data_IF_852467579331
#
_entry.id   IF_852467579331
#
_cell.length_a   1.000
_cell.length_b   1.000
_cell.length_c   1.000
_cell.angle_alpha   90.00
_cell.angle_beta   90.00
_cell.angle_gamma   90.00
#
_symmetry.space_group_name_H-M   'P 1'
#
loop_
_entity.id
_entity.type
_entity.pdbx_description
1 polymer ?
#
# COMPACT_ATOMS: atom_id res chain seq x y z
N UNK A 1 -25.05 -14.64 -13.77
CA UNK A 1 -24.30 -13.89 -14.45
C UNK A 1 -23.58 -12.94 -13.34
N UNK A 2 -24.95 -12.26 -12.99
CA UNK A 2 -24.70 -10.77 -11.79
C UNK A 2 -23.90 -11.10 -10.67
N UNK A 3 -24.00 -12.51 -10.12
CA UNK A 3 -22.97 -12.63 -8.96
C UNK A 3 -21.72 -13.05 -9.00
N UNK A 4 -21.27 -13.33 -10.07
CA UNK A 4 -19.94 -13.90 -10.80
C UNK A 4 -19.44 -12.42 -10.85
N UNK A 5 -19.81 -11.42 -11.64
CA UNK A 5 -19.25 -10.37 -11.40
C UNK A 5 -19.20 -9.63 -10.48
N UNK A 6 -20.14 -9.34 -8.96
CA UNK A 6 -20.11 -9.01 -8.15
C UNK A 6 -19.11 -9.41 -7.36
N UNK A 7 -18.88 -10.73 -7.30
CA UNK A 7 -16.90 -12.03 -6.49
C UNK A 7 -16.22 -11.26 -7.32
N UNK A 8 -16.18 -11.02 -8.55
CA UNK A 8 -14.93 -10.58 -9.08
C UNK A 8 -14.76 -8.76 -9.52
N UNK A 9 -15.81 -8.06 -8.73
CA UNK A 9 -15.76 -6.81 -8.39
C UNK A 9 -15.29 -6.57 -6.68
N UNK A 10 -15.26 -7.56 -6.26
CA UNK A 10 -15.27 -7.03 -4.87
C UNK A 10 -13.62 -7.66 -4.44
N UNK A 11 -12.88 -8.85 -5.45
CA UNK A 11 -11.72 -9.03 -5.51
C UNK A 11 -11.06 -8.27 -6.26
N UNK A 12 -11.30 -7.50 -6.67
CA UNK A 12 -10.36 -6.16 -7.66
C UNK A 12 -10.59 -4.86 -6.83
N UNK A 13 -11.97 -4.77 -6.03
CA UNK A 13 -11.68 -3.89 -4.98
C UNK A 13 -10.89 -4.23 -4.01
N UNK A 14 -10.39 -5.10 -3.61
CA UNK A 14 -9.30 -5.34 -2.74
C UNK A 14 -8.37 -4.90 -3.17
N UNK A 15 -7.75 -4.39 -4.28
CA UNK A 15 -6.68 -4.00 -4.66
C UNK A 15 -5.16 -4.45 -4.58
N UNK A 16 -5.24 -5.79 -4.63
CA UNK A 16 -3.89 -6.81 -3.84
C UNK A 16 -2.94 -6.07 -3.68
N UNK A 17 -2.25 -5.71 -5.05
CA UNK A 17 -0.85 -5.47 -5.41
C UNK A 17 -0.67 -4.60 -4.14
N UNK A 18 -0.67 -3.42 -4.21
CA UNK A 18 -1.26 -2.24 -3.24
C UNK A 18 -1.07 -3.08 -1.88
N UNK A 19 -2.15 -3.60 -1.06
CA UNK A 19 -2.85 -3.89 -0.22
C UNK A 19 -1.07 -4.96 0.28
N UNK A 20 -0.36 -5.87 -0.72
CA UNK A 20 0.60 -6.56 -0.70
C UNK A 20 1.66 -5.52 -0.36
N UNK A 21 1.90 -4.49 -0.94
CA UNK A 21 3.26 -3.56 -0.75
C UNK A 21 3.18 -3.22 0.85
N UNK A 22 1.81 -2.36 1.20
CA UNK A 22 1.62 -1.41 2.06
C UNK A 22 1.10 -2.10 3.64
N UNK A 23 0.34 -2.36 3.48
CA UNK A 23 -0.27 -3.33 5.12
C UNK A 23 0.49 -4.25 5.37
N UNK A 24 0.26 -5.19 4.50
CA UNK A 24 0.64 -6.79 4.37
C UNK A 24 2.09 -6.99 4.65
N UNK A 25 3.11 -6.41 3.77
CA UNK A 25 4.62 -6.69 3.95
C UNK A 25 4.96 -5.69 5.26
N UNK A 26 4.36 -5.02 5.57
CA UNK A 26 4.30 -3.98 6.68
C UNK A 26 4.10 -4.77 8.18
N UNK A 27 2.90 -5.64 8.31
CA UNK A 27 2.37 -6.17 9.01
C UNK A 27 3.47 -7.71 8.82
N UNK A 28 3.84 -8.35 7.99
CA UNK A 28 4.95 -9.46 8.10
C UNK A 28 5.84 -8.76 8.28
N UNK A 29 6.87 -7.98 8.21
CA UNK A 29 8.21 -7.51 9.06
C UNK A 29 7.97 -7.29 10.24
N UNK A 30 7.04 -6.06 10.70
CA UNK A 30 6.43 -6.11 12.05
C UNK A 30 6.79 -7.05 12.88
N UNK A 31 6.17 -8.18 12.36
CA UNK A 31 5.87 -9.69 12.89
C UNK A 31 7.17 -10.04 13.21
N UNK A 32 8.20 -10.43 11.99
CA UNK A 32 9.41 -11.29 11.59
C UNK A 32 10.47 -10.21 12.75
N UNK A 33 10.08 -9.18 13.39
CA UNK A 33 11.35 -8.48 13.88
C UNK A 33 10.68 -8.35 15.32
N UNK A 34 9.24 -8.78 15.67
CA UNK A 34 9.12 -8.56 16.71
C UNK A 34 9.26 -9.92 17.77
N UNK A 35 9.46 -11.38 16.68
CA UNK A 35 9.74 -12.57 16.40
C UNK A 35 11.54 -13.01 16.95
N UNK A 36 11.92 -11.94 16.13
CA UNK A 36 13.67 -11.79 16.39
C UNK A 36 13.87 -11.24 17.79
N UNK A 37 13.31 -10.27 17.75
CA UNK A 37 13.71 -9.50 19.27
C UNK A 37 13.39 -10.45 20.85
N UNK A 38 11.89 -10.93 20.47
CA UNK A 38 11.30 -11.50 21.46
C UNK A 38 10.91 -13.14 21.57
N UNK A 39 11.44 -13.45 20.95
CA UNK A 39 11.71 -14.83 20.63
C UNK A 39 10.36 -15.87 20.64
N UNK A 40 9.18 -14.96 20.31
CA UNK A 40 7.99 -15.85 20.70
C UNK A 40 7.32 -15.43 19.32
N UNK A 41 6.26 -16.27 18.42
CA UNK A 41 5.15 -16.20 17.84
C UNK A 41 4.24 -16.25 18.54
N UNK A 42 2.69 -15.49 18.08
CA UNK A 42 1.77 -16.21 18.30
C UNK A 42 0.80 -16.05 17.01
N UNK A 43 0.59 -17.00 16.09
CA UNK A 43 -0.46 -17.41 15.00
C UNK A 43 -1.48 -16.69 15.09
N UNK A 44 -2.26 -16.36 15.82
CA UNK A 44 -3.49 -16.15 15.86
C UNK A 44 -3.38 -14.34 15.70
N UNK A 45 -2.80 -13.85 16.58
CA UNK A 45 -2.46 -12.27 16.94
C UNK A 45 -1.97 -11.88 15.23
N UNK A 46 -1.23 -13.00 15.05
CA UNK A 46 -0.65 -12.42 13.41
C UNK A 46 -1.58 -12.34 12.11
N UNK A 47 -2.65 -13.25 12.39
CA UNK A 47 -3.28 -13.57 11.57
C UNK A 47 -4.54 -12.18 11.26
N UNK A 48 -5.10 -12.30 13.12
CA UNK A 48 -6.09 -11.20 13.11
C UNK A 48 -5.57 -9.51 12.61
N UNK A 49 -4.26 -9.04 12.91
CA UNK A 49 -3.38 -7.94 12.18
C UNK A 49 -3.66 -8.05 11.21
N UNK A 50 -3.31 -9.34 10.49
CA UNK A 50 -3.00 -9.07 8.86
C UNK A 50 -4.77 -8.69 8.57
N UNK A 51 -5.44 -9.75 9.03
CA UNK A 51 -7.02 -9.87 8.39
C UNK A 51 -7.41 -7.74 8.60
N UNK A 52 -7.05 -7.42 10.08
CA UNK A 52 -6.67 -6.11 10.67
C UNK A 52 -6.65 -4.96 9.00
N UNK A 53 -5.14 -5.51 8.68
CA UNK A 53 -4.90 -4.81 7.26
C UNK A 53 -5.22 -5.03 6.18
N UNK A 54 -5.92 -6.04 5.92
CA UNK A 54 -6.77 -6.15 5.00
C UNK A 54 -8.39 -5.47 4.68
N UNK A 55 -8.73 -5.86 6.21
CA UNK A 55 -10.68 -5.22 6.06
C UNK A 55 -10.15 -3.30 6.44
N UNK A 56 -8.93 -2.75 6.81
CA UNK A 56 -8.61 -1.19 6.83
C UNK A 56 -8.24 -0.64 5.56
N UNK A 57 -7.42 -1.29 4.95
CA UNK A 57 -6.28 -0.40 3.97
C UNK A 57 -6.96 -1.19 2.62
N UNK A 58 -7.32 -2.60 2.42
CA UNK A 58 -7.87 -3.62 1.36
C UNK A 58 -9.40 -3.14 1.09
N UNK A 59 -10.66 -2.87 1.44
CA UNK A 59 -11.80 -2.84 1.54
C UNK A 59 -12.39 -1.18 2.28
N UNK A 60 -11.85 -0.84 3.36
CA UNK A 60 -12.55 0.50 3.64
C UNK A 60 -11.78 1.42 3.32
N UNK A 61 -10.37 1.88 3.05
CA UNK A 61 -9.72 3.11 2.87
C UNK A 61 -9.95 3.17 0.70
N UNK A 62 -10.20 1.46 0.28
CA UNK A 62 -10.24 2.16 -1.03
C UNK A 62 -11.50 2.09 -1.59
N UNK A 63 -12.58 1.48 -0.95
CA UNK A 63 -13.78 1.29 -0.85
C UNK A 63 -14.54 3.24 -1.06
N UNK A 64 -13.81 3.84 0.21
CA UNK A 64 -14.00 5.15 0.23
C UNK A 64 -13.40 6.10 -0.53
N UNK A 65 -11.87 5.48 -0.77
CA UNK A 65 -11.55 6.39 -2.16
C UNK A 65 -11.68 6.27 -3.35
N UNK A 66 -12.82 4.89 -3.84
CA UNK A 66 -12.86 4.44 -5.49
C UNK A 66 -14.22 5.24 -5.32
N UNK A 67 -15.24 5.75 -4.22
CA UNK A 67 -16.41 6.39 -4.36
C UNK A 67 -16.35 7.78 -4.81
N UNK A 68 -14.97 8.47 -3.52
CA UNK A 68 -14.93 10.01 -3.65
C UNK A 68 -13.99 10.09 -5.29
N UNK A 69 -13.30 9.62 -5.33
CA UNK A 69 -12.28 9.78 -6.57
C UNK A 69 -13.26 9.97 -8.04
N UNK A 70 -14.29 8.62 -8.16
CA UNK A 70 -15.02 8.75 -8.90
C UNK A 70 -16.03 9.76 -8.86
N UNK A 71 -16.40 10.53 -7.70
CA UNK A 71 -17.37 11.47 -8.04
C UNK A 71 -16.49 12.94 -8.13
N UNK A 72 -15.10 12.73 -7.64
CA UNK A 72 -14.80 13.95 -8.28
C UNK A 72 -14.01 14.32 -9.87
N UNK A 73 -14.14 13.06 -10.25
CA UNK A 73 -13.73 12.28 -11.95
C UNK A 73 -12.07 12.31 -11.93
N UNK A 74 -11.69 11.70 -10.85
CA UNK A 74 -10.24 11.35 -10.81
C UNK A 74 -10.06 10.16 -11.07
N UNK A 75 -11.09 9.35 -10.84
CA UNK A 75 -10.76 7.65 -11.48
C UNK A 75 -11.71 7.48 -12.72
N UNK A 76 -11.96 8.50 -13.80
CA UNK A 76 -12.79 8.56 -14.86
C UNK A 76 -11.61 7.87 -16.05
N UNK A 77 -12.03 7.92 -17.25
CA UNK A 77 -11.52 7.29 -18.92
C UNK A 77 -9.97 7.53 -19.21
N UNK A 78 -9.79 8.47 -18.11
CA UNK A 78 -8.52 9.41 -18.21
C UNK A 78 -6.82 8.60 -17.77
N UNK A 79 -7.64 7.96 -16.61
CA UNK A 79 -6.60 6.78 -16.48
C UNK A 79 -5.34 5.75 -17.44
N UNK A 80 -4.30 6.16 -17.58
CA UNK A 80 -3.56 5.72 -18.66
C UNK A 80 -3.27 3.91 -18.55
N UNK A 81 -3.46 3.19 -17.48
CA UNK A 81 -3.19 2.04 -17.12
C UNK A 81 -4.31 1.22 -15.88
N UNK A 82 -4.38 0.19 -16.28
CA UNK A 82 -4.86 -0.91 -15.02
C UNK A 82 -4.64 -0.42 -13.91
N UNK A 83 -3.65 -0.15 -13.34
CA UNK A 83 -2.99 -0.49 -12.31
C UNK A 83 -2.75 1.78 -11.33
N UNK A 84 -3.61 1.92 -12.50
CA UNK A 84 -4.32 3.44 -11.89
C UNK A 84 -5.47 4.10 -12.04
N UNK A 85 -6.24 4.89 -11.57
CA UNK A 85 -7.84 5.20 -11.65
C UNK A 85 -8.49 4.26 -10.95
N UNK A 86 -7.58 4.33 -9.69
CA UNK A 86 -8.79 3.17 -8.91
C UNK A 86 -8.64 1.93 -9.09
N UNK A 87 -9.77 0.99 -8.61
CA UNK A 87 -9.89 -0.36 -8.82
C UNK A 87 -10.64 -0.55 -9.62
N UNK A 88 -11.37 0.74 -10.42
CA UNK A 88 -12.08 0.73 -11.86
C UNK A 88 -13.27 -0.03 -11.57
N UNK A 89 -13.75 -0.72 -10.83
CA UNK A 89 -15.38 -1.38 -10.27
C UNK A 89 -16.20 -0.51 -10.38
N UNK A 90 -16.16 1.15 -10.20
CA UNK A 90 -17.40 1.84 -11.10
C UNK A 90 -17.49 1.68 -12.36
N UNK A 91 -16.40 2.01 -12.83
CA UNK A 91 -16.10 2.20 -14.50
C UNK A 91 -16.46 0.97 -15.38
N UNK A 92 -16.33 -0.18 -14.64
CA UNK A 92 -16.38 -1.18 -15.65
C UNK A 92 -18.07 -1.88 -15.04
N UNK A 93 -18.62 -0.79 -13.87
CA UNK A 93 -20.33 -1.77 -13.97
C UNK A 93 -19.88 -2.95 -13.10
N UNK A 94 -18.93 -3.43 -12.23
CA UNK A 94 -18.85 -4.72 -11.49
C UNK A 94 -19.38 -4.06 -9.80
N UNK A 95 -19.45 -3.27 -9.73
CA UNK A 95 -19.82 -2.85 -7.92
C UNK A 95 -20.91 -1.51 -8.39
N UNK A 96 -21.56 -1.09 -7.59
CA UNK A 96 -22.41 -0.15 -7.34
C UNK A 96 -21.64 0.62 -6.01
N UNK A 97 -21.94 2.02 -6.18
CA UNK A 97 -21.32 3.34 -4.78
C UNK A 97 -21.90 2.25 -3.64
N UNK A 98 -23.26 2.03 -3.66
CA UNK A 98 -24.01 1.44 -2.78
C UNK A 98 -23.74 -0.07 -2.59
N UNK A 99 -23.25 -0.69 -3.14
CA UNK A 99 -22.21 -2.08 -2.82
C UNK A 99 -20.86 -1.51 -1.92
N UNK A 100 -20.20 -0.58 -2.56
CA UNK A 100 -18.69 0.21 -1.68
C UNK A 100 -18.86 0.25 -0.69
N UNK A 101 -20.46 1.41 -0.11
CA UNK A 101 -20.60 1.79 0.67
C UNK A 101 -21.33 0.26 1.85
N UNK A 102 -21.52 -0.48 1.27
CA UNK A 102 -21.46 -1.87 2.32
C UNK A 102 -20.31 -2.99 2.45
N UNK A 103 -18.81 -2.42 1.87
CA UNK A 103 -18.01 -2.93 1.54
C UNK A 103 -17.50 -2.31 2.91
N UNK A 104 -17.34 -1.16 2.90
CA UNK A 104 -16.89 -0.26 3.31
C UNK A 104 -17.43 -0.27 5.48
N UNK A 105 -18.90 -0.42 5.50
CA UNK A 105 -19.22 -0.74 6.61
C UNK A 105 -19.08 -1.95 7.41
N UNK A 106 -18.74 -2.83 6.39
CA UNK A 106 -18.58 -4.09 6.96
C UNK A 106 -17.08 -4.14 7.76
N UNK A 107 -16.78 -4.46 6.52
CA UNK A 107 -14.94 -3.98 6.76
C UNK A 107 -14.69 -3.44 8.06
N UNK A 108 -15.63 -1.61 8.12
CA UNK A 108 -15.11 -1.55 9.14
C UNK A 108 -15.48 -2.18 10.22
N UNK A 109 -16.71 -2.42 11.05
CA UNK A 109 -16.81 -3.22 11.96
C UNK A 109 -16.54 -4.39 11.95
N UNK A 110 -16.09 -5.38 10.76
CA UNK A 110 -15.04 -6.34 11.26
C UNK A 110 -13.75 -6.29 11.55
N UNK A 111 -12.81 -5.19 11.45
CA UNK A 111 -11.52 -4.85 11.53
C UNK A 111 -11.51 -4.16 13.38
N UNK A 112 -13.00 -3.75 13.72
CA UNK A 112 -12.97 -2.81 15.10
C UNK A 112 -13.67 -3.78 15.97
N UNK A 113 -14.29 -5.00 15.62
CA UNK A 113 -14.07 -6.57 16.11
C UNK A 113 -12.96 -7.20 16.37
N UNK A 114 -12.22 -7.14 15.66
CA UNK A 114 -10.54 -8.00 15.55
C UNK A 114 -9.99 -6.61 16.59
N UNK A 115 -10.10 -5.73 16.91
CA UNK A 115 -9.01 -5.22 17.03
C UNK A 115 -9.66 -5.00 18.59
N UNK A 116 -10.42 -4.87 18.80
CA UNK A 116 -11.24 -5.41 20.78
C UNK A 116 -10.75 -6.57 21.04
N UNK A 117 -10.68 -7.77 20.28
CA UNK A 117 -10.01 -8.82 20.31
C UNK A 117 -8.50 -8.97 20.63
N UNK A 118 -8.00 -7.84 20.01
CA UNK A 118 -6.06 -7.64 20.13
C UNK A 118 -5.71 -6.75 21.52
N UNK A 119 -7.09 -6.10 21.30
CA UNK A 119 -7.02 -5.21 22.91
C UNK A 119 -6.95 -5.87 24.12
N UNK A 120 -8.21 -6.72 24.14
CA UNK A 120 -8.55 -7.96 25.44
C UNK A 120 -7.07 -8.65 26.14
N UNK A 121 -6.46 -8.97 24.45
CA UNK A 121 -4.94 -9.60 24.50
C UNK A 121 -3.84 -9.36 24.97
N UNK A 122 -4.15 -8.00 24.20
CA UNK A 122 -2.25 -7.39 23.88
C UNK A 122 -2.42 -5.87 24.77
N UNK A 123 -3.63 -5.55 25.28
CA UNK A 123 -3.81 -4.00 26.02
C UNK A 123 -4.05 -3.20 25.20
N UNK A 124 -4.12 -1.31 25.62
CA UNK A 124 -4.53 -0.34 24.91
C UNK A 124 -4.18 0.01 23.81
N UNK A 125 -2.08 -0.19 23.72
CA UNK A 125 -1.33 0.42 22.51
C UNK A 125 -2.36 0.27 20.99
N UNK A 126 -2.64 -1.51 20.75
CA UNK A 126 -2.83 -1.78 19.89
C UNK A 126 -4.17 -1.08 19.55
N UNK A 127 -5.25 -0.39 20.28
CA UNK A 127 -6.43 0.14 19.86
C UNK A 127 -6.07 1.71 19.10
N UNK A 128 -5.12 2.24 20.02
CA UNK A 128 -4.41 3.45 19.81
C UNK A 128 -3.68 3.34 17.94
N UNK A 129 -2.65 1.82 18.01
CA UNK A 129 -2.53 1.89 16.49
C UNK A 129 -3.57 1.77 15.38
N UNK A 130 -4.15 0.82 15.91
CA UNK A 130 -5.73 0.80 14.91
C UNK A 130 -6.68 2.08 14.18
N UNK A 131 -6.18 2.60 15.32
CA UNK A 131 -7.47 4.00 15.07
C UNK A 131 -6.24 4.98 14.34
N UNK A 132 -5.52 4.74 14.26
CA UNK A 132 -4.23 6.30 13.44
C UNK A 132 -4.71 5.30 12.07
N UNK A 133 -4.29 3.64 11.94
CA UNK A 133 -3.98 3.46 10.87
C UNK A 133 -5.69 3.50 9.71
N UNK A 134 -6.89 3.31 10.67
CA UNK A 134 -8.21 3.99 10.29
C UNK A 134 -8.64 5.18 9.43
N UNK A 135 -8.02 6.15 11.27
CA UNK A 135 -7.96 7.43 10.56
C UNK A 135 -7.64 7.93 9.50
N UNK A 136 -6.13 7.47 9.20
CA UNK A 136 -5.02 7.60 8.05
C UNK A 136 -5.67 7.35 6.31
N UNK A 137 -6.27 6.29 6.54
CA UNK A 137 -7.12 5.54 5.34
C UNK A 137 -8.49 6.54 4.81
N UNK A 138 -9.39 6.62 5.95
CA UNK A 138 -10.73 7.05 5.77
C UNK A 138 -11.06 8.49 5.58
N UNK A 139 -9.44 9.54 6.16
CA UNK A 139 -9.14 10.84 5.70
C UNK A 139 -8.26 10.81 4.67
N UNK A 140 -7.99 9.94 4.17
CA UNK A 140 -7.60 10.24 2.71
C UNK A 140 -8.33 10.94 1.65
N UNK A 141 -9.38 10.37 1.40
CA UNK A 141 -10.27 10.78 0.45
C UNK A 141 -11.45 11.54 1.03
N UNK A 142 -11.70 10.85 2.14
CA UNK A 142 -13.54 11.55 2.60
C UNK A 142 -12.83 12.90 3.32
N UNK A 143 -14.36 13.59 2.09
CA UNK A 143 -14.78 15.06 3.47
C UNK A 143 -14.53 15.44 5.11
N UNK A 144 -14.42 16.11 5.15
CA UNK A 144 -13.79 17.52 5.08
C UNK A 144 -12.69 17.57 4.66
N UNK A 145 -11.91 16.23 4.84
CA UNK A 145 -10.17 16.46 5.47
C UNK A 145 -9.44 16.34 4.35
N UNK A 146 -9.64 15.03 3.63
CA UNK A 146 -9.28 14.83 2.35
C UNK A 146 -7.71 14.83 1.57
N UNK A 147 -6.89 14.09 2.70
CA UNK A 147 -5.21 14.48 3.06
C UNK A 147 -5.06 14.29 1.09
N UNK A 148 -5.07 13.24 0.42
CA UNK A 148 -4.42 13.24 -0.62
C UNK A 148 -5.31 13.88 -1.91
N UNK A 149 -6.07 15.35 -1.00
CA UNK A 149 -6.18 16.24 -2.24
C UNK A 149 -5.26 17.32 -1.90
N UNK A 150 -4.50 17.25 -0.71
CA UNK A 150 -4.00 18.43 -0.46
C UNK A 150 -2.21 17.90 -0.53
N UNK A 151 -1.19 18.50 -0.86
CA UNK A 151 0.27 18.81 -1.16
C UNK A 151 0.67 18.44 0.13
N UNK A 152 1.56 17.29 0.28
CA UNK A 152 2.01 16.66 1.46
C UNK A 152 1.29 15.62 2.39
N UNK A 153 0.18 16.07 2.41
CA UNK A 153 -0.72 15.75 3.44
C UNK A 153 -0.73 14.09 3.30
N UNK A 154 -1.48 14.09 1.50
CA UNK A 154 -1.58 12.40 1.72
C UNK A 154 -0.61 11.80 1.62
N UNK A 155 0.79 12.37 1.27
CA UNK A 155 1.57 11.19 1.42
C UNK A 155 2.19 10.99 3.33
N UNK A 156 2.35 12.07 4.16
CA UNK A 156 2.89 11.77 5.53
C UNK A 156 1.65 11.44 6.48
N UNK A 157 0.47 12.41 6.45
CA UNK A 157 -0.78 11.96 7.15
C UNK A 157 -1.72 10.84 6.63
N UNK A 158 -1.97 10.31 5.06
CA UNK A 158 -2.08 9.08 5.18
C UNK A 158 -1.69 7.88 4.58
N UNK A 159 -0.46 7.99 3.84
CA UNK A 159 0.31 6.88 3.08
C UNK A 159 1.39 6.36 4.40
N UNK A 160 2.68 7.55 5.21
CA UNK A 160 3.61 6.88 5.79
C UNK A 160 2.89 7.05 7.18
N UNK A 161 1.64 7.43 7.39
CA UNK A 161 1.47 7.32 9.02
C UNK A 161 0.24 5.35 8.77
N UNK A 162 -0.42 5.73 7.93
CA UNK A 162 -0.86 4.47 8.02
C UNK A 162 -0.13 3.03 8.28
N UNK A 163 0.44 2.86 7.05
CA UNK A 163 1.86 1.52 7.03
C UNK A 163 2.48 1.83 8.00
N UNK A 164 3.08 2.84 8.94
CA UNK A 164 3.72 3.17 9.83
C UNK A 164 2.68 2.49 11.42
N UNK A 165 1.95 2.42 11.19
CA UNK A 165 0.86 2.28 12.52
C UNK A 165 0.69 0.51 11.85
N UNK A 166 0.53 0.14 10.61
CA UNK A 166 0.57 -1.38 10.33
C UNK A 166 1.50 -2.06 11.09
N UNK A 167 3.05 -1.80 11.10
CA UNK A 167 3.77 -2.51 10.96
C UNK A 167 4.51 -2.35 12.66
N UNK A 168 3.37 -1.04 13.22
CA UNK A 168 4.35 -0.70 14.94
C UNK A 168 2.92 -1.79 15.33
N UNK A 169 1.71 -1.87 14.75
CA UNK A 169 0.48 -2.57 15.55
C UNK A 169 0.89 -4.19 15.56
N UNK A 170 1.67 -4.51 14.15
CA UNK A 170 1.64 -5.88 14.18
C UNK A 170 2.80 -6.38 14.93
N UNK A 171 4.24 -5.49 14.88
CA UNK A 171 5.31 -5.79 15.88
C UNK A 171 4.70 -5.58 17.21
N UNK A 172 3.64 -4.59 18.10
CA UNK A 172 3.27 -4.48 19.51
C UNK A 172 2.28 -5.99 19.60
N UNK A 173 1.32 -6.12 18.72
CA UNK A 173 0.93 -7.26 19.45
C UNK A 173 1.34 -8.64 19.43
N UNK A 174 2.84 -8.55 19.42
CA UNK A 174 3.67 -9.94 19.27
C UNK A 174 4.93 -9.58 20.54
N UNK A 175 4.95 -8.53 20.52
CA UNK A 175 6.48 -8.12 21.34
C UNK A 175 5.81 -7.56 23.13
N UNK A 176 4.41 -6.82 22.95
CA UNK A 176 3.77 -6.28 23.61
C UNK A 176 4.79 -4.88 24.23
N UNK A 177 5.81 -4.13 23.63
CA UNK A 177 6.31 -3.34 23.88
C UNK A 177 6.46 -2.50 22.19
N UNK A 178 7.41 -1.41 22.06
CA UNK A 178 7.70 -0.98 21.06
C UNK A 178 9.37 -0.89 21.46
N UNK A 179 9.95 -1.35 20.10
CA UNK A 179 11.55 -0.95 19.99
C UNK A 179 12.19 0.22 19.42
N UNK A 180 13.14 0.58 19.28
CA UNK A 180 13.67 1.62 18.31
C UNK A 180 13.79 0.89 16.89
N UNK A 181 14.05 -0.38 17.13
CA UNK A 181 14.11 -1.26 15.59
C UNK A 181 13.27 -1.06 14.83
N UNK A 182 11.74 -1.31 15.66
CA UNK A 182 10.54 -1.33 15.28
C UNK A 182 10.32 -0.44 14.77
N UNK A 183 10.91 1.04 15.28
CA UNK A 183 10.37 2.31 14.74
C UNK A 183 11.08 2.65 13.02
N UNK A 184 12.54 2.14 13.53
CA UNK A 184 13.17 2.02 12.31
C UNK A 184 12.61 1.49 11.07
N UNK A 185 12.42 0.11 11.33
CA UNK A 185 11.55 -0.45 9.84
C UNK A 185 10.35 0.03 9.47
N UNK A 186 9.50 0.09 10.25
CA UNK A 186 8.18 0.47 10.28
C UNK A 186 8.29 2.04 9.27
N UNK A 187 9.21 3.38 9.72
CA UNK A 187 9.46 4.36 9.05
C UNK A 187 10.34 4.20 8.01
N UNK A 188 10.83 2.86 7.30
CA UNK A 188 11.67 2.67 6.39
C UNK A 188 10.80 2.38 5.32
N UNK A 189 10.05 1.37 5.93
CA UNK A 189 9.10 1.08 4.80
C UNK A 189 8.03 1.52 4.61
N UNK A 190 7.54 2.32 5.71
CA UNK A 190 6.73 3.92 4.80
C UNK A 190 7.45 4.47 3.97
N UNK A 191 8.62 5.00 3.80
CA UNK A 191 9.64 5.42 2.61
C UNK A 191 9.21 5.05 1.56
N UNK A 192 9.04 3.56 1.51
CA UNK A 192 9.03 2.71 0.50
C UNK A 192 7.78 3.08 -0.12
N UNK A 193 6.49 2.60 0.41
CA UNK A 193 5.54 3.00 0.00
C UNK A 193 5.03 4.68 -0.41
N UNK A 194 5.82 5.29 0.27
CA UNK A 194 5.52 6.43 0.14
C UNK A 194 6.50 7.26 -1.67
N UNK A 195 7.35 6.77 -1.35
CA UNK A 195 7.97 6.59 -2.88
C UNK A 195 7.23 6.03 -3.96
N UNK A 196 6.68 4.78 -3.55
CA UNK A 196 5.94 3.80 -4.75
C UNK A 196 4.93 5.57 -5.13
N UNK A 197 4.17 5.43 -4.18
CA UNK A 197 3.12 6.50 -4.50
C UNK A 197 3.21 7.59 -5.25
N UNK A 198 4.19 8.13 -4.68
CA UNK A 198 4.49 9.67 -5.85
C UNK A 198 5.11 9.39 -6.97
N UNK A 199 5.45 7.97 -7.24
CA UNK A 199 5.98 7.60 -8.30
C UNK A 199 4.37 7.24 -9.44
N UNK A 200 3.76 6.52 -8.50
CA UNK A 200 2.30 6.27 -9.20
C UNK A 200 1.41 7.82 -9.67
N UNK A 201 1.48 8.84 -8.66
CA UNK A 201 1.06 10.30 -9.03
C UNK A 201 1.66 10.75 -10.62
N UNK A 202 2.31 10.55 -10.92
CA UNK A 202 2.63 10.61 -12.66
C UNK A 202 1.83 10.26 -13.76
N UNK A 203 1.37 9.36 -12.93
CA UNK A 203 0.34 8.76 -14.11
C UNK A 203 -0.92 9.14 -14.14
N UNK A 204 -1.68 9.56 -12.86
CA UNK A 204 -2.63 10.34 -12.24
C UNK A 204 -2.61 12.04 -12.47
N UNK A 205 -1.57 12.35 -13.00
CA UNK A 205 -1.35 13.89 -12.56
C UNK A 205 -2.30 14.79 -13.62
N UNK A 206 -2.59 14.31 -14.61
CA UNK A 206 -3.87 14.77 -15.91
C UNK A 206 -4.98 15.27 -14.95
N UNK A 207 -5.50 13.84 -14.60
CA UNK A 207 -6.51 13.51 -14.33
C UNK A 207 -7.07 14.24 -12.75
N UNK A 208 -6.32 14.15 -11.58
CA UNK A 208 -6.21 14.96 -10.96
C UNK A 208 -6.22 16.39 -10.57
N UNK A 209 -5.24 16.84 -11.60
CA UNK A 209 -5.34 18.22 -12.09
C UNK A 209 -6.47 18.61 -12.40
N UNK A 210 -7.35 18.16 -13.29
CA UNK A 210 -8.95 18.04 -13.67
C UNK A 210 -10.10 18.18 -13.14
N UNK A 211 -9.84 17.13 -11.98
CA UNK A 211 -10.66 16.68 -10.87
C UNK A 211 -11.89 18.24 -10.32
N UNK A 212 -12.95 17.91 -9.68
CA UNK A 212 -13.34 18.79 -9.18
C UNK A 212 -14.35 18.20 -7.79
N UNK A 213 -13.54 18.48 -6.79
CA UNK A 213 -12.67 19.43 -6.15
C UNK A 213 -11.22 18.81 -6.65
N UNK A 214 -10.62 19.87 -7.15
CA UNK A 214 -8.94 19.55 -7.69
C UNK A 214 -8.45 18.73 -6.26
N UNK A 215 -7.89 17.92 -7.18
CA UNK A 215 -7.21 16.71 -6.57
C UNK A 215 -5.21 17.22 -6.37
N UNK A 216 -5.39 18.07 -5.51
CA UNK A 216 -3.84 18.48 -5.62
C UNK A 216 -2.84 17.94 -5.01
N UNK A 217 -2.44 16.72 -5.71
CA UNK A 217 -1.43 15.94 -5.02
C UNK A 217 0.21 16.47 -5.10
N UNK A 218 0.69 16.07 -4.32
CA UNK A 218 2.18 16.31 -4.22
C UNK A 218 2.62 16.73 -5.06
N UNK A 219 2.60 15.72 -6.55
CA UNK A 219 3.25 15.50 -7.75
C UNK A 219 2.37 16.71 -8.61
N UNK A 220 1.12 16.98 -8.72
CA UNK A 220 0.52 17.79 -9.00
C UNK A 220 1.10 19.15 -8.63
N UNK A 221 1.25 19.66 -7.14
CA UNK A 221 2.08 20.55 -6.49
C UNK A 221 2.95 21.09 -7.28
N UNK A 222 4.22 19.98 -6.90
CA UNK A 222 5.69 20.39 -7.23
C UNK A 222 6.13 20.42 -8.48
N UNK A 223 5.12 19.68 -8.98
CA UNK A 223 5.37 19.25 -10.61
C UNK A 223 6.98 17.88 -10.93
N UNK A 224 6.20 17.73 -12.14
CA UNK A 224 7.26 16.19 -11.79
C UNK A 224 8.75 16.63 -11.82
N UNK A 225 9.31 17.53 -11.87
CA UNK A 225 10.98 17.38 -11.63
C UNK A 225 11.36 17.78 -10.05
N UNK A 226 10.47 18.61 -9.45
CA UNK A 226 11.22 18.46 -8.18
C UNK A 226 10.26 17.33 -7.62
N UNK A 227 8.81 17.23 -8.26
CA UNK A 227 8.34 15.59 -7.76
C UNK A 227 9.38 14.52 -7.47
N UNK A 228 9.87 14.48 -8.51
CA UNK A 228 11.20 13.20 -8.64
C UNK A 228 12.27 13.82 -7.42
N UNK A 229 12.67 14.93 -7.47
CA UNK A 229 13.51 14.91 -6.36
C UNK A 229 13.18 14.64 -4.81
N UNK A 230 12.14 14.68 -4.60
CA UNK A 230 10.98 14.87 -3.50
C UNK A 230 11.03 13.16 -3.23
N UNK A 231 10.19 12.27 -4.31
CA UNK A 231 10.19 10.92 -4.40
C UNK A 231 11.66 10.01 -4.21
N UNK A 232 12.97 10.41 -4.65
CA UNK A 232 14.12 10.22 -4.63
C UNK A 232 14.56 10.04 -2.86
N UNK A 233 14.40 11.66 -2.34
CA UNK A 233 14.61 11.60 -0.87
C UNK A 233 13.81 10.67 0.13
N UNK A 234 12.81 9.87 0.14
CA UNK A 234 12.21 8.89 0.45
C UNK A 234 13.37 7.36 -0.08
N UNK A 235 14.14 6.79 -0.66
CA UNK A 235 14.49 6.06 -0.94
C UNK A 235 16.36 6.12 -0.48
N UNK A 236 16.76 7.37 -0.32
CA UNK A 236 18.06 7.82 0.28
C UNK A 236 17.33 7.21 1.84
N UNK A 237 16.29 7.78 2.76
CA UNK A 237 16.25 7.39 3.75
C UNK A 237 16.43 5.97 4.02
N UNK A 238 15.42 5.42 2.86
CA UNK A 238 15.60 3.67 3.24
C UNK A 238 17.26 3.24 3.16
N UNK A 239 17.84 3.89 2.58
CA UNK A 239 19.35 3.01 2.09
C UNK A 239 19.65 3.35 3.44
N UNK A 240 19.79 4.79 4.18
CA UNK A 240 20.34 5.11 5.13
C UNK A 240 19.96 4.19 6.53
N UNK A 241 18.62 4.08 6.80
CA UNK A 241 18.02 3.36 7.77
C UNK A 241 18.33 1.87 7.46
N UNK A 242 18.02 1.29 6.13
CA UNK A 242 18.77 -0.22 6.23
C UNK A 242 20.22 -0.40 6.47
N UNK A 243 20.89 0.57 6.05
CA UNK A 243 22.42 0.51 6.35
C UNK A 243 22.70 0.82 7.71
N UNK A 244 21.97 1.47 8.80
CA UNK A 244 21.74 1.99 10.14
C UNK A 244 21.72 0.63 10.66
N UNK A 245 20.86 -0.19 10.48
CA UNK A 245 20.21 -1.62 11.33
C UNK A 245 21.13 -2.50 10.99
N UNK A 246 21.69 -2.71 9.43
CA UNK A 246 22.67 -3.82 9.25
C UNK A 246 23.87 -3.22 9.83
N UNK A 247 24.65 -2.14 10.56
CA UNK A 247 25.76 -1.44 11.44
C UNK A 247 25.53 -2.45 12.47
N UNK A 248 24.42 -1.66 12.80
CA UNK A 248 23.84 -1.71 14.41
C UNK A 248 23.25 -2.85 15.29
N UNK A 249 22.36 -3.83 14.38
CA UNK A 249 21.17 -4.60 14.71
C UNK A 249 21.72 -5.83 14.21
N UNK A 250 21.52 -5.99 12.90
CA UNK A 250 21.90 -7.04 11.71
C UNK A 250 21.82 -7.39 10.69
N UNK A 251 23.08 -7.61 10.25
CA UNK A 251 23.63 -7.38 8.80
C UNK A 251 22.28 -7.80 7.53
N UNK A 252 21.67 -8.85 7.86
CA UNK A 252 20.37 -9.21 6.84
C UNK A 252 19.59 -8.37 6.75
N UNK A 253 19.73 -6.69 7.12
CA UNK A 253 18.64 -5.83 6.85
C UNK A 253 19.41 -5.08 5.73
N UNK A 254 20.63 -5.46 5.39
CA UNK A 254 21.17 -5.17 4.44
C UNK A 254 19.96 -5.33 3.22
N UNK A 255 19.11 -6.15 3.04
CA UNK A 255 18.10 -6.46 1.39
C UNK A 255 17.15 -5.12 2.01
N UNK A 256 16.79 -4.81 3.77
CA UNK A 256 16.07 -3.38 2.74
C UNK A 256 16.71 -2.19 2.75
N UNK A 257 18.37 -1.98 2.83
CA UNK A 257 19.20 -0.56 2.15
C UNK A 257 18.95 -1.06 0.48
N UNK A 258 19.43 -2.67 0.28
CA UNK A 258 19.08 -2.88 -0.93
C UNK A 258 17.88 -3.00 -1.80
N UNK A 259 16.53 -2.91 -1.38
CA UNK A 259 15.46 -2.45 -1.85
C UNK A 259 15.64 -0.89 -1.70
N UNK A 260 16.03 -0.36 -1.13
CA UNK A 260 15.94 1.63 -1.30
C UNK A 260 17.09 1.98 -2.38
N UNK A 261 18.05 1.27 -2.74
CA UNK A 261 19.14 1.13 -3.82
C UNK A 261 18.25 1.41 -5.25
N UNK A 262 17.21 -0.05 -5.39
CA UNK A 262 16.65 -0.41 -6.38
C UNK A 262 15.34 0.65 -6.52
N UNK A 263 14.85 1.02 -6.07
CA UNK A 263 14.03 2.59 -5.65
C UNK A 263 14.92 4.08 -6.15
N UNK A 264 15.77 4.35 -5.35
CA UNK A 264 16.54 5.03 -6.00
C UNK A 264 16.92 5.21 -7.17
N UNK A 265 17.49 4.05 -7.97
CA UNK A 265 17.49 3.78 -9.15
C UNK A 265 16.33 4.24 -10.23
N UNK A 266 15.53 3.52 -9.86
CA UNK A 266 14.01 3.24 -10.41
C UNK A 266 13.60 4.91 -10.28
N UNK A 267 13.42 5.78 -9.38
CA UNK A 267 13.02 6.75 -9.42
C UNK A 267 14.32 7.82 -10.39
N UNK A 268 15.41 7.68 -10.23
CA UNK A 268 16.72 8.02 -11.02
C UNK A 268 16.40 8.60 -13.05
N UNK A 269 15.82 7.01 -13.00
CA UNK A 269 15.42 6.44 -14.81
C UNK A 269 14.00 6.68 -14.92
N UNK A 270 12.84 6.57 -14.24
CA UNK A 270 11.62 6.89 -15.00
C UNK A 270 11.81 8.38 -15.29
N UNK A 271 11.34 8.14 -16.23
CA UNK A 271 10.33 9.69 -17.32
C UNK A 271 8.78 9.73 -16.90
N UNK A 272 8.77 10.60 -16.04
CA UNK A 272 7.57 11.25 -15.64
C UNK A 272 6.74 11.63 -16.60
N UNK A 273 6.90 11.68 -17.65
CA UNK A 273 5.57 11.63 -19.05
C UNK A 273 5.83 10.48 -19.97
N UNK A 274 6.38 9.65 -19.77
CA UNK A 274 6.02 8.22 -20.27
C UNK A 274 5.58 7.20 -19.32
N UNK A 275 4.39 6.76 -19.67
CA UNK A 275 3.66 5.81 -19.10
C UNK A 275 4.27 4.65 -18.58
N UNK A 276 4.93 4.24 -20.30
CA UNK A 276 5.58 2.78 -19.88
C UNK A 276 6.86 2.84 -19.35
N UNK A 277 7.67 3.92 -18.93
CA UNK A 277 8.49 4.14 -18.42
C UNK A 277 8.36 4.45 -16.72
N UNK A 278 7.14 4.84 -16.25
CA UNK A 278 6.58 5.06 -15.23
C UNK A 278 6.23 3.61 -14.49
N UNK A 279 5.48 2.66 -15.48
CA UNK A 279 4.81 1.45 -15.11
C UNK A 279 5.98 0.49 -15.09
N UNK A 280 6.83 0.59 -15.49
CA UNK A 280 8.01 -0.44 -15.10
C UNK A 280 8.98 0.05 -13.93
N UNK A 281 9.18 1.19 -13.64
CA UNK A 281 9.78 1.48 -12.76
C UNK A 281 9.10 1.54 -11.25
N UNK A 282 7.86 2.12 -11.29
CA UNK A 282 7.23 1.40 -10.19
C UNK A 282 7.03 0.16 -9.58
N UNK A 283 6.46 -0.56 -10.96
CA UNK A 283 6.18 -2.13 -10.59
C UNK A 283 7.87 -2.76 -9.92
N UNK A 284 9.26 -2.27 -10.38
CA UNK A 284 10.07 -2.09 -9.58
C UNK A 284 10.69 -2.00 -8.58
N UNK A 285 10.02 -0.69 -8.23
CA UNK A 285 9.47 -0.70 -6.67
C UNK A 285 8.80 -1.38 -5.91
N UNK A 286 7.60 -1.28 -6.08
CA UNK A 286 6.74 -2.67 -5.96
C UNK A 286 7.33 -3.91 -5.32
N UNK A 287 7.75 -4.50 -6.73
CA UNK A 287 8.56 -5.66 -5.92
C UNK A 287 9.71 -6.28 -5.71
N UNK A 288 10.57 -4.69 -5.10
CA UNK A 288 11.49 -4.72 -4.28
C UNK A 288 10.94 -4.87 -2.94
N UNK A 289 10.04 -3.80 -3.02
CA UNK A 289 9.55 -3.40 -1.63
C UNK A 289 8.74 -4.97 -0.89
N UNK A 290 8.24 -5.51 -1.56
CA UNK A 290 7.40 -6.48 -1.44
C UNK A 290 8.67 -8.45 -1.32
N UNK A 291 9.45 -8.13 -2.06
CA UNK A 291 10.20 -9.12 -1.99
C UNK A 291 11.46 -8.81 -1.28
N UNK A 292 11.78 -7.36 -1.12
CA UNK A 292 12.96 -7.20 0.33
C UNK A 292 12.32 -7.90 1.43
N UNK A 293 10.82 -6.90 1.60
CA UNK A 293 10.11 -6.94 3.10
C UNK A 293 10.09 -8.60 3.07
N UNK A 294 9.61 -8.92 2.71
CA UNK A 294 9.15 -10.66 2.77
C UNK A 294 10.48 -11.48 3.20
N UNK A 295 11.48 -11.31 2.50
CA UNK A 295 12.88 -12.30 2.68
C UNK A 295 13.24 -11.74 3.79
N UNK A 296 13.25 -10.74 4.12
CA UNK A 296 14.30 -10.10 5.54
C UNK A 296 12.55 -10.53 6.63
N UNK A 297 11.70 -10.75 6.52
CA UNK A 297 10.96 -11.27 7.82
C UNK A 297 11.18 -12.68 7.65
N UNK A 298 11.23 -13.43 6.80
CA UNK A 298 11.42 -14.70 6.65
C UNK A 298 12.80 -15.30 7.34
N UNK A 299 14.01 -14.71 6.82
CA UNK A 299 15.27 -14.57 7.74
C UNK A 299 15.16 -14.35 8.85
N UNK A 300 14.56 -13.54 9.42
CA UNK A 300 14.37 -12.81 10.39
C UNK A 300 13.56 -13.86 11.61
N UNK A 301 12.59 -14.58 11.07
CA UNK A 301 10.96 -15.11 11.28
C UNK A 301 10.71 -16.48 10.41
N UNK A 302 11.23 -17.64 10.32
CA UNK A 302 11.41 -19.06 9.25
C UNK A 302 9.85 -19.18 9.24
N UNK A 303 9.40 -19.17 10.40
CA UNK A 303 7.83 -19.62 10.69
C UNK A 303 6.82 -18.60 9.98
N UNK A 304 7.22 -17.30 9.50
CA UNK A 304 6.65 -16.82 8.27
C UNK A 304 6.39 -17.37 6.56
N UNK A 305 7.56 -18.20 6.57
CA UNK A 305 7.77 -18.58 5.42
C UNK A 305 6.21 -19.05 4.65
N UNK A 306 5.08 -19.55 5.32
CA UNK A 306 3.58 -19.74 4.67
C UNK A 306 3.36 -18.54 4.00
N UNK A 307 3.59 -17.18 4.47
CA UNK A 307 3.07 -15.93 3.69
C UNK A 307 3.51 -15.53 2.13
N UNK A 308 4.81 -16.09 1.76
CA UNK A 308 5.15 -16.13 0.82
C UNK A 308 4.07 -16.62 -0.28
N UNK A 309 3.80 -17.89 -0.79
CA UNK A 309 2.87 -18.39 -1.51
C UNK A 309 1.66 -17.59 -1.33
N UNK A 310 0.92 -17.54 -0.56
CA UNK A 310 0.15 -16.13 -0.27
C UNK A 310 0.40 -14.98 -1.14
N UNK A 311 1.34 -14.25 -0.56
CA UNK A 311 1.54 -13.28 -1.28
C UNK A 311 1.86 -13.15 -3.21
N UNK A 312 2.37 -14.07 -3.45
CA UNK A 312 2.17 -14.31 -4.51
C UNK A 312 1.74 -15.05 -5.86
N UNK A 313 0.03 -15.86 -4.81
CA UNK A 313 -1.12 -16.28 -5.22
C UNK A 313 -1.96 -15.01 -5.50
N UNK A 314 -2.10 -14.11 -4.33
CA UNK A 314 -2.81 -12.57 -4.50
C UNK A 314 -2.19 -11.73 -5.76
N UNK A 315 -0.87 -11.43 -5.52
CA UNK A 315 -0.54 -10.70 -6.78
C UNK A 315 -0.96 -11.24 -8.03
N UNK A 316 0.06 -12.42 -8.46
CA UNK A 316 -0.81 -13.46 -9.79
C UNK A 316 -2.31 -13.20 -9.94
N UNK A 317 -2.81 -13.31 -9.16
CA UNK A 317 -4.34 -13.68 -9.51
C UNK A 317 -5.29 -12.64 -9.45
N UNK A 318 -4.64 -11.32 -8.48
CA UNK A 318 -4.89 -10.01 -9.15
C UNK A 318 -4.80 -9.69 -10.02
N UNK A 319 -3.12 -9.40 -10.88
CA UNK A 319 -3.12 -9.05 -11.68
C UNK A 319 -3.86 -9.79 -12.84
N UNK A 320 -4.03 -11.19 -12.53
CA UNK A 320 -4.99 -11.23 -14.20
C UNK A 320 -6.42 -11.22 -14.16
N UNK A 321 -7.07 -10.86 -12.82
CA UNK A 321 -8.17 -10.80 -13.26
C UNK A 321 -8.33 -9.12 -13.39
N UNK A 322 -7.42 -8.20 -13.15
CA UNK A 322 -7.73 -7.02 -13.60
C UNK A 322 -7.34 -6.49 -15.14
N UNK A 323 -6.40 -7.58 -15.51
CA UNK A 323 -6.01 -7.44 -17.33
C UNK A 323 -7.32 -8.32 -17.70
N UNK A 324 -8.49 -9.20 -16.88
CA UNK A 324 -9.22 -9.63 -17.98
C UNK A 324 -10.45 -8.86 -17.92
N UNK A 325 -10.38 -7.47 -17.07
CA UNK A 325 -11.42 -6.23 -17.46
C UNK A 325 -11.65 -5.72 -18.52
N UNK A 326 -11.17 -5.27 -19.51
CA UNK A 326 -11.63 -4.83 -20.96
C UNK A 326 -11.77 -3.42 -20.68
N UNK A 327 -10.88 -2.84 -20.09
CA UNK A 327 -11.10 -1.04 -20.48
C UNK A 327 -9.81 -0.81 -20.92
N UNK A 328 -9.89 0.85 -21.70
CA UNK A 328 -8.68 1.43 -22.52
C UNK A 328 -7.43 1.27 -21.27
N UNK A 329 -7.14 1.11 -20.32
CA UNK A 329 -6.12 1.11 -19.53
C UNK A 329 -5.55 -0.63 -19.29
N UNK A 330 -6.26 -1.74 -19.86
CA UNK A 330 -6.22 -2.48 -20.02
C UNK A 330 -5.12 -3.23 -20.67
N UNK A 331 -5.61 -3.04 -21.63
CA UNK A 331 -5.31 -2.67 -23.58
C UNK A 331 -4.00 -1.90 -23.57
N UNK A 332 -3.34 -0.30 -23.01
CA UNK A 332 -2.45 -0.08 -22.99
C UNK A 332 -1.63 -0.85 -22.12
N UNK A 333 -1.64 -1.36 -21.02
CA UNK A 333 -1.09 -2.27 -19.93
C UNK A 333 -0.77 -3.80 -20.80
N UNK A 334 -1.30 -4.10 -21.62
CA UNK A 334 -1.08 -5.66 -22.34
C UNK A 334 -0.21 -5.10 -23.58
N UNK A 335 -0.58 -4.10 -23.83
CA UNK A 335 0.80 -3.59 -24.95
C UNK A 335 1.92 -3.16 -24.39
N UNK A 336 1.94 -2.44 -23.51
CA UNK A 336 3.23 -2.41 -22.56
C UNK A 336 3.96 -3.46 -21.91
N UNK A 337 3.56 -4.40 -21.73
CA UNK A 337 4.29 -5.35 -21.05
C UNK A 337 4.22 -6.36 -22.47
N UNK A 338 3.89 -6.47 -23.63
CA UNK A 338 3.85 -7.07 -24.78
C UNK A 338 4.10 -6.53 -25.43
N UNK A 339 4.92 -5.48 -25.89
CA UNK A 339 5.45 -4.95 -27.03
C UNK A 339 5.32 -5.44 -28.86
N UNK A 340 4.60 -5.21 -28.84
CA UNK A 340 4.74 -5.62 -30.86
C UNK A 340 6.14 -5.79 -31.06
N UNK A 341 6.77 -6.79 -31.38
CA UNK A 341 7.81 -7.67 -32.26
C UNK A 341 8.34 -6.48 -33.41
#
# INVERSE_FOLDING_TARGET
MRTAAVAKGIFLELRAIPVLLWSFTAIVLGTGIAVAEAGRFDPWLFVEALLIGVLIQGYETHAVNEIYDWRSGTDGDLSPRVLSGGSRVLLAGLLTERQLWAIFGVSSILAWLLAVDLFLRTGPVVLVLVAIGYAAGLLYTAPPVQTSYRPFAGDWLGGFTGVTAAGLGAYYVQALTISVTAVLFAVAHACVCVGMLLMHHYLDMDADSRARPQKRTTIVFLGPRIGKVYATSFAIAVVGIGAVLALLWRVETILFAAAGVIGLVAHARANPRDVGSVTRHELTVIQAGIGGGLALAVILAPVLLPVVPVAITLYLGHLRVALSVRTPAAEQYETIANPPT
#
